data_IF_493575666803
#
_entry.id   IF_493575666803
#
_cell.length_a   1.000
_cell.length_b   1.000
_cell.length_c   1.000
_cell.angle_alpha   90.00
_cell.angle_beta   90.00
_cell.angle_gamma   90.00
#
_symmetry.space_group_name_H-M   'P 1'
#
loop_
_entity.id
_entity.type
_entity.pdbx_description
1 polymer ?
#
# COMPACT_ATOMS: atom_id res chain seq x y z
N UNK A 1 -10.25 30.46 5.04
CA UNK A 1 -8.90 30.05 5.82
C UNK A 1 -7.92 29.64 5.14
N UNK A 2 -6.63 29.53 5.68
CA UNK A 2 -5.30 29.17 4.73
C UNK A 2 -5.37 27.52 5.40
N UNK A 3 -5.42 27.02 4.71
CA UNK A 3 -4.83 24.72 4.94
C UNK A 3 -3.44 24.44 3.88
N UNK A 4 -2.24 23.95 4.69
CA UNK A 4 -1.55 23.20 4.59
C UNK A 4 -1.51 21.62 4.19
N UNK A 5 -1.05 21.14 2.88
CA UNK A 5 -1.07 19.68 3.11
C UNK A 5 0.55 19.57 2.70
N UNK A 6 0.94 19.03 3.28
CA UNK A 6 2.17 17.97 3.10
C UNK A 6 2.43 16.65 2.84
N UNK A 7 2.76 16.86 1.32
CA UNK A 7 2.67 15.52 0.63
C UNK A 7 1.22 15.43 -0.40
N UNK A 8 1.74 14.91 -1.67
CA UNK A 8 0.16 15.74 -2.82
C UNK A 8 0.46 14.00 -3.45
N UNK A 9 0.33 12.53 -3.00
CA UNK A 9 -0.25 11.51 -2.86
C UNK A 9 -1.86 11.51 -2.89
N UNK A 10 -2.37 10.44 -3.01
CA UNK A 10 -3.79 9.62 -3.24
C UNK A 10 -4.15 10.65 -1.22
N UNK A 11 -3.91 10.70 -0.81
CA UNK A 11 -4.21 11.07 0.94
C UNK A 11 -4.29 12.51 0.78
N UNK A 12 -3.46 13.68 0.40
CA UNK A 12 -3.07 15.18 0.06
C UNK A 12 -4.11 15.51 -1.22
N UNK A 13 -4.03 14.83 -2.49
CA UNK A 13 -5.15 15.11 -3.44
C UNK A 13 -6.24 15.04 -3.08
N UNK A 14 -6.87 14.12 -2.33
CA UNK A 14 -8.56 13.81 -1.93
C UNK A 14 -8.85 14.28 -0.53
N UNK A 15 -7.51 15.01 0.17
CA UNK A 15 -8.13 16.44 1.17
C UNK A 15 -7.99 17.30 0.85
N UNK A 16 -7.45 18.07 -0.27
CA UNK A 16 -7.45 19.45 -1.08
C UNK A 16 -8.55 19.25 -1.56
N UNK A 17 -9.14 18.42 -2.66
CA UNK A 17 -10.31 18.23 -3.08
C UNK A 17 -11.21 18.53 -2.36
N UNK A 18 -11.48 17.52 -0.87
CA UNK A 18 -12.31 17.42 0.00
C UNK A 18 -12.66 18.78 0.73
N UNK A 19 -11.49 19.62 1.18
CA UNK A 19 -11.57 21.04 1.73
C UNK A 19 -12.29 21.85 0.47
N UNK A 20 -12.01 21.49 -0.51
CA UNK A 20 -12.34 22.75 -1.51
C UNK A 20 -13.83 22.55 -2.12
N UNK A 21 -14.44 21.18 -1.42
CA UNK A 21 -15.78 21.23 -1.57
C UNK A 21 -16.65 21.39 0.05
N UNK A 22 -15.78 21.52 0.82
CA UNK A 22 -16.42 22.19 1.95
C UNK A 22 -16.32 24.26 2.07
N UNK A 23 -15.13 24.00 1.98
CA UNK A 23 -15.00 26.00 1.92
C UNK A 23 -14.43 26.15 0.65
N UNK A 24 -15.29 26.92 -0.27
CA UNK A 24 -14.80 27.33 -1.77
C UNK A 24 -13.99 28.44 -1.85
N UNK A 25 -13.66 29.14 -0.57
CA UNK A 25 -12.89 29.80 -0.49
C UNK A 25 -11.64 30.48 0.30
N UNK A 26 -11.55 29.07 0.75
CA UNK A 26 -10.05 28.54 1.27
C UNK A 26 -9.08 29.04 0.54
N UNK A 27 -8.00 28.91 1.06
CA UNK A 27 -6.38 28.96 0.61
C UNK A 27 -5.88 27.31 0.47
N UNK A 28 -5.83 26.82 0.04
CA UNK A 28 -5.30 25.57 -0.68
C UNK A 28 -3.98 25.35 -1.14
N UNK A 29 -3.05 25.78 0.31
CA UNK A 29 -1.52 25.52 -0.03
C UNK A 29 -0.86 23.76 -0.07
N UNK A 30 -0.35 23.31 -1.28
CA UNK A 30 -0.06 22.09 -1.18
C UNK A 30 1.42 21.81 -1.55
N UNK A 31 2.15 21.07 -0.71
CA UNK A 31 3.88 20.81 -0.93
C UNK A 31 4.31 19.70 -1.02
N UNK A 32 5.07 20.03 -2.24
CA UNK A 32 5.49 18.32 -3.05
C UNK A 32 6.64 18.57 -3.12
N UNK A 33 7.50 17.78 -2.64
CA UNK A 33 9.05 17.97 -3.21
C UNK A 33 9.44 16.98 -4.21
N UNK A 34 8.86 16.20 -5.00
CA UNK A 34 9.72 15.52 -6.53
C UNK A 34 8.77 16.50 -7.77
N UNK A 35 8.11 17.60 -7.97
CA UNK A 35 7.65 17.99 -9.32
C UNK A 35 6.70 17.30 -9.99
N UNK A 36 6.35 16.11 -9.57
CA UNK A 36 5.55 14.99 -9.92
C UNK A 36 4.02 15.01 -9.74
N UNK A 37 3.02 14.89 -10.62
CA UNK A 37 1.55 14.86 -10.16
C UNK A 37 1.45 13.35 -8.75
N UNK A 38 0.20 13.63 -8.29
CA UNK A 38 -0.27 12.36 -7.52
C UNK A 38 -0.16 11.29 -8.19
N UNK A 39 0.69 10.59 -8.08
CA UNK A 39 1.62 9.19 -8.20
C UNK A 39 0.98 7.93 -7.98
N UNK A 40 0.55 7.19 -8.49
CA UNK A 40 -0.14 5.38 -7.57
C UNK A 40 0.93 4.67 -8.27
N UNK A 41 1.65 4.43 -6.63
CA UNK A 41 2.89 3.17 -6.49
C UNK A 41 2.46 1.99 -7.06
N UNK A 42 1.09 1.88 -7.10
CA UNK A 42 0.88 0.31 -7.68
C UNK A 42 1.26 0.34 -9.34
N UNK A 43 1.07 1.17 -10.01
CA UNK A 43 1.64 1.19 -11.59
C UNK A 43 2.68 1.43 -11.50
N UNK A 44 4.06 2.13 -10.80
CA UNK A 44 5.35 1.79 -11.10
C UNK A 44 5.89 0.57 -11.68
N UNK A 45 5.78 -0.58 -11.39
CA UNK A 45 6.22 -1.96 -11.91
C UNK A 45 5.56 -1.66 -13.32
N UNK A 46 3.90 -1.49 -13.78
CA UNK A 46 3.59 -1.89 -14.75
C UNK A 46 4.37 -0.45 -15.96
N UNK A 47 4.59 0.50 -15.38
CA UNK A 47 5.50 1.66 -16.07
C UNK A 47 6.74 0.47 -16.24
N UNK A 48 7.68 0.38 -15.51
CA UNK A 48 8.95 -0.37 -15.96
C UNK A 48 9.03 -1.21 -16.66
N UNK A 49 7.62 -1.84 -16.59
CA UNK A 49 7.25 -2.79 -17.56
C UNK A 49 6.92 -2.90 -19.16
N UNK A 50 6.94 -1.67 -18.98
CA UNK A 50 5.86 -1.07 -20.30
C UNK A 50 4.62 -1.50 -20.70
N UNK A 51 4.39 -1.98 -19.86
CA UNK A 51 2.69 -2.10 -19.92
C UNK A 51 1.73 -1.18 -19.89
N UNK A 52 2.36 -0.14 -19.37
CA UNK A 52 1.51 1.24 -19.49
C UNK A 52 2.72 2.38 -19.73
N UNK A 53 2.32 3.27 -20.71
CA UNK A 53 3.31 4.61 -20.24
C UNK A 53 3.30 5.69 -19.16
N UNK A 54 4.23 6.33 -18.77
CA UNK A 54 4.54 6.96 -17.84
C UNK A 54 3.31 7.89 -16.94
N UNK A 55 2.73 8.95 -17.95
CA UNK A 55 1.50 9.28 -17.39
C UNK A 55 0.59 8.74 -17.25
N UNK A 56 0.19 7.61 -17.54
CA UNK A 56 -0.66 6.90 -16.95
C UNK A 56 -0.60 6.51 -15.12
N UNK A 57 0.62 6.62 -14.88
CA UNK A 57 1.05 6.45 -13.41
C UNK A 57 0.11 7.30 -12.59
N UNK A 58 -0.08 8.64 -13.20
CA UNK A 58 -0.49 9.74 -12.55
C UNK A 58 -2.10 9.85 -12.92
N UNK A 59 -3.02 9.29 -11.79
CA UNK A 59 -4.73 8.61 -12.01
C UNK A 59 -5.34 9.88 -12.29
N UNK A 60 -4.82 11.30 -11.48
CA UNK A 60 -5.35 12.43 -11.02
C UNK A 60 -5.37 13.29 -12.17
N UNK A 61 -4.13 12.57 -13.33
CA UNK A 61 -3.57 14.16 -14.39
C UNK A 61 -2.81 14.97 -14.12
N UNK A 62 -2.23 15.62 -14.71
CA UNK A 62 -0.91 16.57 -14.84
C UNK A 62 -1.75 17.74 -13.46
N UNK A 63 -0.22 18.33 -13.06
CA UNK A 63 -0.28 19.16 -12.20
C UNK A 63 -0.77 20.45 -12.76
N UNK A 64 -1.10 20.64 -14.26
CA UNK A 64 -1.24 21.83 -14.83
C UNK A 64 -3.14 21.61 -14.85
N UNK A 65 -3.27 19.88 -14.89
CA UNK A 65 -4.76 19.83 -15.19
C UNK A 65 -5.38 20.24 -13.85
N UNK A 66 -4.79 19.69 -12.46
CA UNK A 66 -5.29 19.93 -11.29
C UNK A 66 -5.58 21.13 -10.84
N UNK A 67 -3.81 22.36 -11.19
CA UNK A 67 -4.12 23.56 -11.00
C UNK A 67 -5.53 24.33 -11.17
N UNK A 68 -5.54 23.85 -12.99
CA UNK A 68 -6.89 24.74 -14.00
C UNK A 68 -8.21 24.09 -12.83
N UNK A 69 -8.53 22.74 -12.77
CA UNK A 69 -9.28 22.19 -12.29
C UNK A 69 -10.05 23.12 -10.95
N UNK A 70 -8.85 22.73 -9.50
CA UNK A 70 -9.44 22.58 -8.49
C UNK A 70 -8.44 23.76 -7.13
N UNK A 71 -8.30 25.27 -8.22
CA UNK A 71 -7.56 26.49 -8.04
C UNK A 71 -6.96 25.97 -6.24
N UNK A 72 -5.88 24.85 -6.41
CA UNK A 72 -4.56 24.62 -4.94
C UNK A 72 -3.21 25.18 -5.70
N UNK A 73 -3.36 26.30 -4.74
CA UNK A 73 -1.60 26.65 -5.06
C UNK A 73 -0.72 25.38 -4.42
N UNK A 74 0.07 24.96 -5.65
CA UNK A 74 0.95 23.74 -5.38
C UNK A 74 2.47 24.55 -5.48
N UNK A 75 3.08 24.29 -4.78
CA UNK A 75 4.35 24.67 -4.05
C UNK A 75 5.19 23.13 -4.45
N UNK A 76 5.32 23.07 -6.10
CA UNK A 76 6.39 22.41 -6.62
C UNK A 76 7.86 22.35 -6.20
N UNK A 77 8.21 21.01 -5.80
CA UNK A 77 9.90 20.97 -5.55
C UNK A 77 10.29 21.36 -4.33
N UNK A 78 8.90 21.83 -3.32
CA UNK A 78 9.53 22.48 -2.49
C UNK A 78 9.29 21.38 -0.73
N UNK A 79 10.50 21.21 -0.09
CA UNK A 79 10.27 20.52 1.06
C UNK A 79 10.36 20.92 2.71
N UNK A 80 9.29 20.51 2.97
CA UNK A 80 9.18 20.73 4.43
C UNK A 80 9.99 20.15 4.84
N UNK A 81 10.73 20.99 6.01
CA UNK A 81 11.68 20.16 7.12
C UNK A 81 11.31 19.48 8.21
N UNK A 82 10.29 20.39 8.61
CA UNK A 82 9.92 20.29 9.93
C UNK A 82 8.24 21.03 10.20
N UNK A 83 7.43 20.55 10.94
CA UNK A 83 6.31 20.94 11.58
C UNK A 83 5.69 21.11 12.96
N UNK A 84 6.03 22.80 13.35
CA UNK A 84 5.81 22.88 14.59
C UNK A 84 4.50 22.89 14.98
N UNK A 85 4.05 21.68 15.37
CA UNK A 85 2.13 21.42 15.34
C UNK A 85 1.65 22.35 16.27
N UNK A 86 2.22 22.93 17.08
CA UNK A 86 1.42 24.00 18.36
C UNK A 86 0.97 25.12 17.84
N UNK A 87 2.11 25.89 17.09
CA UNK A 87 2.05 26.94 16.41
C UNK A 87 1.24 26.86 14.77
N UNK A 88 0.92 25.50 14.66
CA UNK A 88 0.92 25.62 13.06
C UNK A 88 1.54 26.57 11.89
N UNK A 89 2.86 25.84 12.13
CA UNK A 89 3.87 26.73 10.94
C UNK A 89 4.70 25.06 10.98
N UNK A 90 4.60 25.62 9.22
CA UNK A 90 6.15 24.78 8.28
C UNK A 90 6.95 25.26 8.42
N UNK A 91 7.96 25.16 8.92
CA UNK A 91 9.97 25.12 8.84
C UNK A 91 10.16 24.49 7.07
N UNK A 92 10.64 25.40 6.13
CA UNK A 92 11.01 25.17 5.13
C UNK A 92 13.02 24.71 5.09
N UNK A 93 13.46 23.92 4.07
CA UNK A 93 14.66 23.19 4.16
C UNK A 93 15.49 24.84 3.70
N UNK A 94 14.94 25.56 3.31
CA UNK A 94 15.52 26.76 3.22
C UNK A 94 15.53 28.29 4.72
N UNK A 95 15.06 27.40 5.48
CA UNK A 95 15.04 27.88 6.92
C UNK A 95 13.77 28.92 6.93
N UNK A 96 12.79 28.71 6.00
CA UNK A 96 11.40 30.12 6.27
C UNK A 96 10.93 29.35 6.97
N UNK A 97 9.83 29.94 7.48
CA UNK A 97 8.47 29.83 8.23
C UNK A 97 7.35 30.86 7.45
N UNK A 98 6.48 29.26 7.49
CA UNK A 98 5.06 30.06 7.27
C UNK A 98 4.15 29.47 8.16
N UNK A 99 2.76 30.18 8.51
CA UNK A 99 1.50 29.92 9.84
C UNK A 99 0.60 29.44 8.74
N UNK A 100 -0.20 28.27 8.78
CA UNK A 100 -1.61 27.76 8.28
C UNK A 100 -2.55 28.22 9.92
N UNK A 101 -3.97 28.07 9.59
CA UNK A 101 -5.11 27.93 10.25
C UNK A 101 -5.24 25.92 10.49
N UNK A 102 -5.03 25.54 9.52
CA UNK A 102 -4.99 23.73 9.56
C UNK A 102 -3.92 23.15 8.73
N UNK A 103 -3.04 22.25 9.05
CA UNK A 103 -2.21 21.43 8.60
C UNK A 103 -2.67 19.77 8.52
N UNK A 104 -2.30 19.12 7.07
CA UNK A 104 -2.34 17.95 6.81
C UNK A 104 -0.97 17.04 6.46
N UNK A 105 -0.28 16.31 7.71
CA UNK A 105 0.55 15.60 7.03
C UNK A 105 0.30 14.35 6.26
N UNK A 106 0.24 14.41 5.01
CA UNK A 106 0.30 13.38 4.30
C UNK A 106 1.37 13.11 3.31
N UNK A 107 2.79 12.88 4.04
CA UNK A 107 3.81 12.58 3.48
C UNK A 107 4.08 10.82 2.98
N UNK A 108 2.69 10.48 3.05
CA UNK A 108 3.36 8.67 2.49
C UNK A 108 4.29 7.70 3.53
N UNK A 109 4.41 6.88 2.88
CA UNK A 109 5.83 5.90 3.23
C UNK A 109 7.26 5.65 2.42
N UNK A 110 8.32 5.39 2.28
CA UNK A 110 9.24 5.07 2.33
C UNK A 110 9.95 3.48 1.81
N UNK A 111 10.30 3.22 0.96
CA UNK A 111 10.80 1.95 0.94
C UNK A 111 11.59 1.93 2.05
N UNK A 112 11.46 0.61 2.71
CA UNK A 112 12.24 0.25 3.67
C UNK A 112 14.00 -0.84 3.31
N UNK A 113 15.07 0.09 3.96
CA UNK A 113 15.92 -0.14 3.84
C UNK A 113 16.89 -0.32 5.05
N UNK A 114 16.93 -1.76 5.49
CA UNK A 114 17.98 -1.90 7.15
C UNK A 114 19.26 -1.78 6.41
N UNK A 115 19.96 -1.38 7.35
CA UNK A 115 21.83 -1.93 6.88
C UNK A 115 22.05 -2.62 6.57
N UNK A 116 22.12 -2.56 5.23
CA UNK A 116 22.55 -3.91 4.17
C UNK A 116 24.41 -3.36 3.81
N UNK A 117 25.65 -3.95 4.24
CA UNK A 117 26.80 -3.64 3.36
C UNK A 117 26.72 -3.49 1.83
N UNK A 118 27.54 -2.48 1.46
CA UNK A 118 27.26 -2.37 0.26
C UNK A 118 25.81 -1.45 -0.33
N UNK A 119 25.51 -1.24 0.33
CA UNK A 119 23.69 -0.31 -0.10
C UNK A 119 24.43 1.48 0.26
N UNK A 120 24.13 2.38 -0.06
CA UNK A 120 23.51 2.11 -1.68
C UNK A 120 25.19 1.72 -2.20
N UNK A 121 24.59 1.17 -3.63
CA UNK A 121 25.23 0.78 -4.94
C UNK A 121 23.82 1.28 -6.13
N UNK A 122 25.11 1.03 -7.10
CA UNK A 122 24.07 1.75 -8.54
C UNK A 122 23.25 0.36 -9.28
N UNK A 123 23.92 -0.95 -8.25
CA UNK A 123 23.19 -1.75 -9.37
C UNK A 123 21.91 -2.68 -8.25
N UNK A 124 21.81 -1.53 -7.06
CA UNK A 124 20.92 -1.48 -6.01
C UNK A 124 19.45 -1.01 -6.05
N UNK A 125 18.46 -1.39 -6.69
CA UNK A 125 16.97 -0.84 -6.96
C UNK A 125 15.98 -1.18 -5.41
N UNK A 126 15.28 -0.23 -5.24
CA UNK A 126 13.97 -0.06 -5.25
C UNK A 126 12.55 0.08 -5.70
N UNK A 127 11.76 0.08 -5.35
CA UNK A 127 10.04 0.04 -6.22
C UNK A 127 8.96 0.63 -5.08
N UNK A 128 9.37 1.95 -5.13
CA UNK A 128 7.99 2.71 -4.49
C UNK A 128 7.67 3.85 -4.88
N UNK A 129 9.23 4.36 -6.07
CA UNK A 129 8.59 5.90 -6.05
C UNK A 129 8.57 6.10 -8.18
N UNK A 130 8.07 7.02 -8.69
CA UNK A 130 8.08 6.90 -9.92
C UNK A 130 9.42 6.97 -10.46
N UNK A 131 10.07 7.83 -9.36
CA UNK A 131 11.91 7.86 -9.44
C UNK A 131 12.39 6.76 -9.48
N UNK A 132 12.19 5.71 -8.96
CA UNK A 132 12.86 4.47 -8.62
C UNK A 132 12.32 3.53 -9.86
N UNK A 133 10.98 3.54 -10.02
CA UNK A 133 10.62 2.88 -11.64
C UNK A 133 11.31 3.43 -12.77
N UNK A 134 11.78 4.37 -13.07
CA UNK A 134 12.46 5.23 -14.39
C UNK A 134 14.11 4.80 -13.83
N UNK A 135 14.33 5.01 -12.78
CA UNK A 135 15.86 4.72 -12.63
C UNK A 135 15.89 2.70 -12.44
N UNK A 136 15.20 2.12 -12.54
CA UNK A 136 15.18 0.43 -12.97
C UNK A 136 14.97 0.45 -14.17
N UNK A 137 14.12 1.13 -14.93
CA UNK A 137 13.49 1.15 -16.10
C UNK A 137 15.05 1.67 -17.39
N UNK A 138 15.48 2.65 -17.03
CA UNK A 138 16.79 3.35 -18.00
C UNK A 138 18.21 2.35 -17.48
N UNK A 139 18.38 1.59 -16.59
CA UNK A 139 19.62 0.96 -16.03
C UNK A 139 18.98 -0.44 -16.91
N UNK A 140 18.06 -1.15 -17.35
CA UNK A 140 17.87 -2.29 -17.65
C UNK A 140 17.60 -2.06 -19.39
N UNK A 141 17.55 -0.60 -19.47
CA UNK A 141 17.63 -0.54 -21.06
C UNK A 141 18.96 -0.76 -21.20
N UNK A 142 20.11 -0.05 -20.40
CA UNK A 142 21.04 0.48 -20.72
C UNK A 142 22.65 -0.57 -21.00
N UNK A 143 22.31 -1.53 -19.72
CA UNK A 143 23.05 -2.26 -18.75
C UNK A 143 22.38 -4.03 -19.37
N UNK A 144 23.08 -4.70 -20.12
CA UNK A 144 23.21 -6.16 -19.95
C UNK A 144 23.08 -6.76 -19.01
N UNK A 145 21.51 -7.57 -18.15
CA UNK A 145 21.37 -7.93 -16.82
C UNK A 145 20.82 -9.37 -17.37
N UNK A 146 21.69 -10.05 -16.54
CA UNK A 146 21.22 -11.72 -16.44
C UNK A 146 20.79 -12.32 -15.96
N UNK A 147 21.08 -12.09 -14.68
CA UNK A 147 20.74 -12.35 -12.87
C UNK A 147 20.40 -11.23 -12.18
N UNK A 148 19.18 -11.33 -11.64
CA UNK A 148 18.70 -10.60 -10.97
C UNK A 148 18.08 -11.02 -9.30
N UNK A 149 18.47 -10.91 -8.03
CA UNK A 149 18.03 -10.91 -6.98
C UNK A 149 16.91 -10.17 -6.50
N UNK A 150 15.70 -10.20 -6.31
CA UNK A 150 14.45 -9.80 -5.54
C UNK A 150 14.54 -10.35 -4.66
N UNK A 151 14.94 -9.05 -3.24
CA UNK A 151 14.76 -9.33 -1.99
C UNK A 151 13.56 -9.10 -1.50
N UNK A 152 12.52 -9.74 -0.95
CA UNK A 152 11.40 -9.87 -0.52
C UNK A 152 10.17 -10.28 -1.10
N UNK A 153 8.93 -11.61 -0.62
CA UNK A 153 8.65 -12.44 -1.07
C UNK A 153 7.07 -11.47 -1.09
N UNK A 154 7.19 -10.26 -0.97
CA UNK A 154 5.81 -9.29 -1.04
C UNK A 154 4.99 -8.84 -2.70
N UNK A 155 4.12 -8.56 -2.49
CA UNK A 155 3.36 -7.85 -3.93
C UNK A 155 3.95 -7.17 -4.90
N UNK A 156 4.85 -6.14 -3.70
CA UNK A 156 6.29 -5.59 -5.15
C UNK A 156 6.80 -6.65 -5.82
N UNK A 157 7.60 -7.60 -4.49
CA UNK A 157 8.74 -8.39 -4.99
C UNK A 157 8.01 -9.34 -6.43
N UNK A 158 7.13 -9.85 -6.27
CA UNK A 158 6.74 -10.57 -7.18
C UNK A 158 6.32 -9.71 -8.47
N UNK A 159 5.62 -8.98 -8.45
CA UNK A 159 5.73 -7.70 -9.90
C UNK A 159 7.30 -7.54 -10.17
N UNK A 160 7.94 -6.93 -9.36
CA UNK A 160 9.47 -7.37 -9.94
C UNK A 160 9.95 -7.90 -10.75
N UNK A 161 9.86 -9.43 -9.78
CA UNK A 161 9.99 -10.09 -10.83
C UNK A 161 9.54 -11.23 -11.51
N UNK A 162 8.70 -10.50 -12.33
CA UNK A 162 7.51 -11.40 -13.39
C UNK A 162 8.42 -9.77 -14.52
N UNK A 163 8.39 -8.53 -13.92
CA UNK A 163 8.95 -7.99 -15.10
C UNK A 163 10.32 -8.04 -15.56
N UNK A 164 11.63 -8.45 -14.45
CA UNK A 164 12.79 -9.00 -14.76
C UNK A 164 12.55 -10.37 -15.75
N UNK A 165 11.87 -11.33 -15.23
CA UNK A 165 11.35 -12.80 -15.84
C UNK A 165 11.33 -11.97 -17.36
N UNK A 166 9.92 -11.17 -17.46
CA UNK A 166 9.57 -11.02 -18.89
C UNK A 166 10.60 -10.39 -20.01
N UNK A 167 11.84 -9.50 -18.95
CA UNK A 167 12.97 -9.22 -20.12
C UNK A 167 13.94 -10.44 -20.41
N UNK A 168 13.93 -11.70 -19.82
CA UNK A 168 14.37 -12.77 -19.81
C UNK A 168 15.78 -12.99 -19.25
N UNK A 169 15.59 -11.96 -17.85
CA UNK A 169 16.30 -12.05 -16.72
C UNK A 169 16.42 -13.06 -16.17
N UNK A 170 17.39 -14.25 -15.28
CA UNK A 170 17.13 -15.06 -14.42
C UNK A 170 17.20 -15.02 -13.35
N UNK A 171 16.13 -14.97 -12.70
CA UNK A 171 15.47 -13.80 -11.63
C UNK A 171 15.46 -15.28 -9.94
N UNK A 172 15.88 -14.75 -9.16
CA UNK A 172 15.29 -15.31 -7.76
C UNK A 172 14.94 -14.37 -6.38
N UNK A 173 13.86 -14.92 -5.89
CA UNK A 173 13.26 -13.97 -5.00
C UNK A 173 13.60 -14.51 -3.50
N UNK A 174 14.18 -13.89 -3.06
CA UNK A 174 14.92 -14.30 -1.59
C UNK A 174 14.41 -13.52 -0.48
N UNK A 175 13.79 -14.17 0.45
CA UNK A 175 13.28 -13.40 1.66
C UNK A 175 13.69 -14.35 3.37
N UNK A 176 13.43 -13.83 3.95
CA UNK A 176 13.65 -14.52 5.83
C UNK A 176 12.75 -15.21 5.90
N UNK A 177 11.55 -14.58 5.11
CA UNK A 177 9.81 -15.93 5.22
C UNK A 177 10.38 -17.43 4.84
N UNK A 178 9.05 -18.13 5.01
CA UNK A 178 9.48 -19.67 4.99
C UNK A 178 8.30 -19.68 3.40
N UNK A 179 7.38 -18.80 3.29
CA UNK A 179 6.63 -18.86 1.74
C UNK A 179 6.11 -17.58 1.21
N UNK A 180 5.80 -17.84 0.14
CA UNK A 180 4.98 -16.12 -0.58
C UNK A 180 3.94 -15.80 0.06
N UNK A 181 3.76 -14.46 0.04
CA UNK A 181 2.87 -13.94 0.81
C UNK A 181 2.85 -13.98 2.23
N UNK A 182 3.43 -13.93 3.24
CA UNK A 182 3.35 -14.79 4.70
C UNK A 182 2.76 -13.89 5.07
N UNK A 183 1.80 -12.49 4.90
CA UNK A 183 0.76 -11.69 5.90
C UNK A 183 -0.92 -11.58 5.22
N UNK A 184 -0.46 -12.81 3.91
CA UNK A 184 -1.77 -12.88 2.62
C UNK A 184 -2.28 -13.91 2.50
N UNK A 185 -1.18 -14.51 2.33
CA UNK A 185 -1.96 -15.98 1.89
C UNK A 185 -2.20 -16.91 2.86
N UNK A 186 -2.60 -18.29 3.02
CA UNK A 186 -3.06 -19.24 3.84
C UNK A 186 -1.39 -20.70 3.08
N UNK A 187 -1.04 -20.93 4.15
CA UNK A 187 0.31 -21.84 3.74
C UNK A 187 0.43 -22.52 2.70
N UNK A 188 -0.78 -23.52 1.95
CA UNK A 188 -1.13 -24.19 1.21
C UNK A 188 -1.61 -23.15 -0.19
N UNK A 189 -2.08 -22.54 -0.12
CA UNK A 189 -1.92 -21.01 -1.17
C UNK A 189 -1.05 -20.75 -1.35
N UNK A 190 -0.52 -20.26 -0.38
CA UNK A 190 1.29 -19.84 -0.56
C UNK A 190 2.21 -20.99 -1.89
N UNK A 191 2.08 -22.38 -1.16
CA UNK A 191 2.84 -23.67 -1.57
C UNK A 191 2.52 -23.79 -3.30
N UNK A 192 1.03 -23.88 -3.40
CA UNK A 192 0.13 -23.62 -4.94
C UNK A 192 0.48 -22.35 -5.52
N UNK A 193 1.05 -21.13 -5.25
CA UNK A 193 1.15 -19.81 -5.88
C UNK A 193 2.65 -20.12 -6.39
N UNK A 194 3.88 -20.74 -5.22
CA UNK A 194 5.05 -20.99 -5.65
C UNK A 194 5.40 -21.90 -6.85
N UNK A 195 4.85 -23.10 -6.50
CA UNK A 195 4.84 -24.09 -7.69
C UNK A 195 4.46 -23.44 -9.52
N UNK A 196 3.23 -22.56 -9.35
CA UNK A 196 3.23 -21.70 -10.23
C UNK A 196 3.63 -21.13 -10.90
N UNK A 197 4.76 -20.20 -9.83
CA UNK A 197 5.73 -19.51 -10.42
C UNK A 197 6.91 -19.74 -10.56
N UNK A 198 7.28 -21.08 -9.85
CA UNK A 198 8.37 -21.93 -10.51
C UNK A 198 8.26 -22.97 -11.95
N UNK A 199 6.93 -23.09 -12.14
CA UNK A 199 6.86 -23.25 -13.21
C UNK A 199 6.98 -22.57 -15.14
N UNK A 200 7.19 -21.11 -14.11
CA UNK A 200 7.53 -20.02 -15.06
C UNK A 200 8.84 -19.59 -14.90
N UNK A 201 10.01 -20.26 -14.30
CA UNK A 201 11.42 -20.12 -14.16
C UNK A 201 11.75 -19.29 -13.38
N UNK A 202 10.59 -18.71 -12.04
CA UNK A 202 11.45 -17.66 -10.94
C UNK A 202 11.21 -18.97 -10.08
N UNK A 203 13.10 -18.76 -9.16
CA UNK A 203 13.72 -19.63 -8.25
C UNK A 203 12.95 -18.90 -6.87
N UNK A 204 12.96 -19.51 -5.49
CA UNK A 204 13.28 -18.92 -4.43
C UNK A 204 13.88 -19.15 -3.84
N UNK A 205 14.53 -18.89 -2.81
CA UNK A 205 15.35 -18.70 -1.76
C UNK A 205 14.74 -18.39 -0.12
N UNK A 206 14.20 -19.20 0.61
CA UNK A 206 13.87 -18.72 2.10
C UNK A 206 14.77 -19.33 2.58
N UNK A 207 13.93 -18.32 4.10
CA UNK A 207 15.05 -18.53 5.28
C UNK A 207 16.57 -17.46 5.10
N UNK A 208 16.23 -16.69 3.85
CA UNK A 208 17.72 -15.47 3.57
C UNK A 208 17.34 -14.30 3.85
N UNK A 209 17.81 -13.78 5.24
CA UNK A 209 18.10 -12.35 5.42
C UNK A 209 19.41 -11.92 4.79
N UNK A 210 18.97 -10.52 4.42
CA UNK A 210 20.31 -9.61 3.22
C UNK A 210 21.20 -9.10 4.23
N UNK A 211 22.40 -9.53 4.07
CA UNK A 211 23.35 -8.77 5.11
C UNK A 211 24.12 -7.83 4.13
N UNK A 212 24.15 -8.33 3.00
CA UNK A 212 25.53 -7.11 2.03
C UNK A 212 25.28 -7.45 0.41
N UNK A 213 25.08 -6.20 -0.26
CA UNK A 213 25.36 -6.44 -1.70
C UNK A 213 26.46 -6.05 -2.02
N UNK A 214 27.26 -7.16 -2.90
CA UNK A 214 28.67 -6.87 -3.38
C UNK A 214 28.47 -6.60 -4.92
N UNK A 215 29.37 -6.62 -5.41
CA UNK A 215 29.70 -6.04 -6.92
C UNK A 215 28.63 -7.22 -7.58
N UNK A 216 29.11 -8.33 -7.72
CA UNK A 216 27.91 -9.31 -8.48
C UNK A 216 27.49 -10.28 -7.78
N UNK A 217 27.15 -9.87 -6.61
CA UNK A 217 26.65 -10.83 -5.51
C UNK A 217 25.85 -10.56 -4.79
N UNK A 218 24.85 -10.97 -3.64
CA UNK A 218 23.73 -10.37 -2.81
C UNK A 218 24.36 -11.56 -1.57
N UNK A 219 25.08 -11.41 -0.84
CA UNK A 219 25.29 -12.46 1.00
C UNK A 219 24.04 -11.95 2.02
N UNK A 220 24.10 -13.39 2.20
CA UNK A 220 22.69 -13.21 3.11
C UNK A 220 23.44 -13.53 4.74
N UNK A 221 22.74 -13.18 5.55
CA UNK A 221 22.58 -13.22 7.74
C UNK A 221 23.34 -14.94 7.25
N UNK A 222 23.08 -15.79 6.85
CA UNK A 222 23.54 -17.46 6.97
C UNK A 222 25.21 -17.70 6.28
N UNK A 223 25.86 -16.71 5.92
CA UNK A 223 26.76 -16.87 5.34
C UNK A 223 26.79 -17.14 3.69
N UNK A 224 25.74 -17.24 2.99
CA UNK A 224 25.54 -17.75 1.72
C UNK A 224 25.16 -16.06 0.99
N UNK A 225 25.77 -17.11 -0.74
CA UNK A 225 25.87 -16.12 -1.68
C UNK A 225 24.86 -16.35 -3.01
N UNK A 226 24.17 -15.35 -4.05
CA UNK A 226 23.68 -15.27 -5.05
C UNK A 226 24.16 -14.78 -5.89
N UNK A 227 24.64 -15.03 -6.73
CA UNK A 227 24.88 -14.08 -8.15
C UNK A 227 24.07 -13.48 -8.69
N UNK A 228 24.45 -12.38 -8.46
CA UNK A 228 23.42 -11.27 -9.24
C UNK A 228 24.05 -9.85 -9.56
N UNK A 229 23.77 -9.51 -11.30
CA UNK A 229 23.85 -8.01 -11.91
C UNK A 229 23.38 -7.28 -10.99
N UNK A 230 21.78 -7.33 -10.69
CA UNK A 230 21.12 -6.47 -10.19
C UNK A 230 20.39 -7.23 -8.45
N UNK A 231 20.00 -6.13 -7.73
CA UNK A 231 19.37 -6.44 -6.56
C UNK A 231 18.18 -5.22 -6.36
N UNK A 232 17.25 -6.06 -6.36
CA UNK A 232 15.62 -5.25 -6.31
C UNK A 232 15.28 -5.33 -4.22
N UNK A 233 15.36 -4.46 -3.80
CA UNK A 233 14.63 -4.36 -2.65
C UNK A 233 13.04 -3.99 -2.49
N UNK A 234 12.43 -5.71 -2.15
CA UNK A 234 10.56 -5.10 -2.00
C UNK A 234 10.71 -5.42 -0.39
N UNK A 235 10.99 -5.44 0.66
CA UNK A 235 10.92 -5.52 1.57
C UNK A 235 10.48 -4.87 2.91
N UNK A 236 9.55 -4.16 2.52
CA UNK A 236 8.06 -3.73 3.27
C UNK A 236 8.30 -1.82 2.78
N UNK A 237 7.73 -0.96 3.92
CA UNK A 237 7.80 0.61 3.91
C UNK A 237 8.10 1.08 5.01
N UNK A 238 8.52 1.90 5.35
CA UNK A 238 8.30 2.88 6.75
C UNK A 238 7.58 4.01 6.25
N UNK A 239 6.88 4.54 7.44
CA UNK A 239 6.22 5.70 7.67
C UNK A 239 6.96 6.81 7.71
N UNK A 240 6.81 7.93 6.67
CA UNK A 240 7.77 9.23 6.49
C UNK A 240 7.18 10.12 7.95
N UNK A 241 7.56 10.21 8.95
CA UNK A 241 7.09 10.70 10.39
C UNK A 241 7.73 11.54 10.57
N UNK A 242 8.96 11.89 10.61
CA UNK A 242 10.16 12.77 10.94
C UNK A 242 9.44 14.05 11.00
N UNK A 243 8.67 14.54 9.88
CA UNK A 243 8.46 15.93 9.94
C UNK A 243 7.98 16.58 11.45
N UNK A 244 6.69 15.10 12.25
CA UNK A 244 6.27 15.43 12.96
C UNK A 244 7.16 15.11 14.59
N UNK A 245 7.84 13.90 14.49
CA UNK A 245 8.51 13.54 15.27
C UNK A 245 9.47 14.18 16.08
N UNK A 246 9.50 15.28 16.93
CA UNK A 246 10.20 15.90 17.51
C UNK A 246 11.20 15.42 18.60
N UNK A 247 12.16 15.33 18.34
CA UNK A 247 12.93 14.75 19.75
C UNK A 247 13.04 15.47 20.86
N UNK A 248 12.85 17.10 20.87
CA UNK A 248 12.68 17.64 21.73
C UNK A 248 11.64 17.81 22.60
N UNK A 249 10.05 17.25 22.69
CA UNK A 249 9.24 17.94 22.92
C UNK A 249 9.19 16.77 24.02
N UNK A 250 8.78 17.49 25.61
CA UNK A 250 8.34 16.53 26.60
C UNK A 250 7.45 15.65 26.32
N UNK A 251 7.36 14.37 27.51
CA UNK A 251 6.44 13.32 27.14
C UNK A 251 5.08 13.99 27.57
N UNK A 252 3.96 13.57 26.70
CA UNK A 252 2.72 14.31 26.69
C UNK A 252 2.28 15.27 25.69
N UNK A 253 3.48 15.97 25.52
CA UNK A 253 3.24 17.12 24.19
C UNK A 253 3.54 17.02 22.82
N UNK A 254 3.04 17.53 21.34
CA UNK A 254 3.50 17.72 20.46
C UNK A 254 2.58 16.03 19.55
N UNK A 255 2.67 16.08 18.24
CA UNK A 255 1.89 14.97 18.05
C UNK A 255 2.73 13.79 18.12
N UNK A 256 1.53 12.36 18.82
CA UNK A 256 2.32 11.15 18.91
C UNK A 256 2.21 10.60 17.36
N UNK A 257 3.39 9.73 17.76
CA UNK A 257 4.18 8.80 16.83
C UNK A 257 3.87 7.48 17.74
N UNK A 258 3.57 6.69 16.81
CA UNK A 258 4.03 4.92 17.04
C UNK A 258 4.73 4.61 15.75
N UNK A 259 4.28 3.62 14.88
CA UNK A 259 4.44 3.35 13.83
C UNK A 259 4.24 3.96 12.63
N UNK A 260 3.21 4.80 13.04
CA UNK A 260 3.08 5.92 11.95
C UNK A 260 2.48 6.95 12.98
N UNK A 261 2.28 7.97 12.34
CA UNK A 261 1.31 9.02 13.15
C UNK A 261 -0.29 8.76 13.76
N UNK A 262 -0.72 8.92 15.04
CA UNK A 262 -1.46 8.16 15.99
C UNK A 262 -2.74 9.05 15.46
N UNK A 263 -3.91 8.91 14.78
CA UNK A 263 -5.06 10.14 14.72
C UNK A 263 -6.31 9.18 15.29
N UNK A 264 -6.89 10.11 15.29
CA UNK A 264 -8.24 9.67 16.09
C UNK A 264 -9.41 9.26 14.50
N UNK A 265 -10.27 8.72 14.77
CA UNK A 265 -11.31 8.32 13.89
C UNK A 265 -11.88 9.44 12.97
N UNK A 266 -11.70 10.93 13.13
CA UNK A 266 -11.30 12.14 12.41
C UNK A 266 -10.63 12.78 11.82
N UNK A 267 -8.72 11.45 11.74
CA UNK A 267 -8.03 11.48 11.41
C UNK A 267 -7.13 13.20 12.08
N UNK A 268 -7.54 13.23 13.31
CA UNK A 268 -6.99 14.43 14.18
C UNK A 268 -5.87 13.97 14.55
N UNK A 269 -5.03 14.83 14.48
CA UNK A 269 -3.47 14.42 15.74
C UNK A 269 -3.95 14.32 17.15
N UNK A 270 -3.14 14.67 17.74
CA UNK A 270 -2.63 15.02 19.73
C UNK A 270 -2.78 16.49 19.66
N UNK A 271 -2.68 17.06 18.69
CA UNK A 271 -2.05 18.82 18.32
C UNK A 271 -3.73 19.11 17.94
N UNK A 272 -4.41 20.27 18.33
CA UNK A 272 -5.17 20.62 17.91
C UNK A 272 -4.79 21.26 16.36
N UNK A 273 -5.75 21.10 15.14
CA UNK A 273 -5.63 21.74 13.90
C UNK A 273 -4.48 21.20 12.99
N UNK A 274 -3.99 20.11 13.53
CA UNK A 274 -2.64 19.03 12.97
C UNK A 274 -3.71 17.55 12.28
N UNK A 275 -3.51 17.63 11.14
CA UNK A 275 -4.16 16.05 10.81
C UNK A 275 -3.34 15.35 9.89
N UNK A 276 -3.22 14.09 9.96
CA UNK A 276 -2.91 12.77 9.21
C UNK A 276 -3.30 11.88 8.46
N UNK A 277 -2.66 11.67 7.05
CA UNK A 277 -3.46 10.59 6.03
C UNK A 277 -3.11 9.84 5.51
N UNK A 278 -3.30 9.01 5.12
CA UNK A 278 -2.48 7.79 4.18
C UNK A 278 -1.35 7.08 4.73
N UNK A 279 -0.15 6.58 4.35
CA UNK A 279 0.48 5.53 4.64
C UNK A 279 1.48 6.13 5.87
N UNK A 280 1.60 7.43 6.34
CA UNK A 280 2.13 8.17 7.21
C UNK A 280 1.68 7.69 8.67
N UNK A 281 0.17 7.45 8.09
CA UNK A 281 -0.72 7.74 10.14
C UNK A 281 -1.27 5.99 9.93
N UNK A 282 -1.77 5.87 11.29
CA UNK A 282 -2.79 4.71 12.17
C UNK A 282 -4.05 4.91 11.56
N UNK A 283 -4.50 4.00 11.15
CA UNK A 283 -5.85 4.02 11.11
C UNK A 283 -6.56 2.88 11.48
N UNK A 284 -7.59 2.64 11.87
CA UNK A 284 -8.31 1.63 12.12
C UNK A 284 -8.68 0.16 11.68
N UNK A 285 -8.25 -0.76 11.70
CA UNK A 285 -8.39 -2.28 11.55
C UNK A 285 -10.00 -2.55 11.93
N UNK A 286 -10.69 -2.85 10.91
CA UNK A 286 -11.75 -3.43 10.78
C UNK A 286 -11.93 -5.07 11.98
N UNK A 287 -11.26 -5.78 11.70
CA UNK A 287 -10.78 -6.96 11.94
C UNK A 287 -10.16 -7.16 13.78
N UNK A 288 -9.55 -6.44 13.68
CA UNK A 288 -8.99 -6.19 15.39
C UNK A 288 -9.51 -5.00 16.34
N UNK A 289 -10.04 -4.01 15.46
CA UNK A 289 -10.52 -2.73 16.39
C UNK A 289 -9.40 -2.30 16.43
N UNK A 290 -8.25 -2.35 16.52
CA UNK A 290 -6.82 -1.78 16.89
C UNK A 290 -6.41 -0.91 15.31
N UNK A 291 -5.75 0.21 15.89
CA UNK A 291 -4.96 1.29 14.70
C UNK A 291 -3.27 0.54 14.31
N UNK A 292 -3.06 0.88 12.74
CA UNK A 292 -2.68 0.04 12.41
C UNK A 292 -1.93 0.96 11.60
N UNK A 293 -0.96 1.20 10.53
CA UNK A 293 -0.60 1.20 9.04
C UNK A 293 -1.32 0.53 7.98
N UNK A 294 -2.14 0.93 7.27
CA UNK A 294 -2.70 0.04 6.16
C UNK A 294 -2.52 0.75 5.03
N UNK A 295 -1.34 0.24 4.59
CA UNK A 295 -0.75 1.05 3.24
C UNK A 295 -1.10 0.50 1.91
N UNK A 296 -2.74 0.93 1.52
CA UNK A 296 -3.48 0.84 0.40
C UNK A 296 -3.90 2.40 -0.04
N UNK A 297 -3.88 1.91 -1.30
CA UNK A 297 -4.45 3.62 -2.63
C UNK A 297 -5.64 4.17 -1.92
N UNK A 298 -6.94 3.11 -1.75
CA UNK A 298 -7.62 3.48 -1.52
C UNK A 298 -8.20 4.10 -0.36
N UNK A 299 -7.19 3.35 0.56
CA UNK A 299 -7.50 3.43 1.73
C UNK A 299 -6.88 4.79 2.39
N UNK A 300 -5.98 5.39 1.96
CA UNK A 300 -5.27 6.60 2.08
C UNK A 300 -6.22 7.63 1.18
N UNK A 301 -7.02 7.13 0.30
CA UNK A 301 -7.97 8.18 -0.41
C UNK A 301 -9.09 8.72 0.52
N UNK A 302 -9.57 7.79 1.11
CA UNK A 302 -10.50 7.92 2.23
C UNK A 302 -10.24 8.75 3.32
N UNK A 303 -9.05 8.04 3.84
CA UNK A 303 -8.29 9.02 5.40
C UNK A 303 -8.35 10.54 4.56
N UNK A 304 -7.60 10.84 3.44
CA UNK A 304 -7.74 12.13 2.70
C UNK A 304 -8.93 12.83 2.93
N UNK A 305 -9.87 12.05 2.37
CA UNK A 305 -10.86 12.95 1.68
C UNK A 305 -11.93 13.04 3.56
N UNK A 306 -11.59 12.17 4.58
CA UNK A 306 -12.10 12.61 5.60
C UNK A 306 -12.01 13.58 6.81
N UNK A 307 -10.26 13.32 6.01
CA UNK A 307 -9.30 14.91 6.93
C UNK A 307 -9.72 16.25 6.51
N UNK A 308 -9.83 16.06 4.84
CA UNK A 308 -10.06 17.37 4.37
C UNK A 308 -11.14 17.65 4.63
N UNK A 309 -12.71 17.30 4.68
CA UNK A 309 -13.74 17.39 5.14
C UNK A 309 -13.49 18.37 6.66
N UNK A 310 -12.64 17.72 7.14
CA UNK A 310 -12.93 17.78 9.02
C UNK A 310 -12.04 19.31 9.11
N UNK A 311 -11.33 19.18 8.55
CA UNK A 311 -10.41 20.51 8.56
C UNK A 311 -10.82 21.63 8.21
N UNK A 312 -12.28 21.39 7.28
CA UNK A 312 -13.12 22.11 6.50
C UNK A 312 -14.21 22.64 7.70
N UNK A 313 -14.34 21.88 9.24
CA UNK A 313 -14.68 21.67 9.96
C UNK A 313 -16.46 21.07 9.62
N UNK A 314 -16.21 20.51 8.93
CA UNK A 314 -17.17 18.84 9.10
C UNK A 314 -16.77 18.19 10.20
N UNK A 315 -17.80 16.90 10.73
CA UNK A 315 -17.39 15.65 11.06
C UNK A 315 -17.42 14.93 10.72
N UNK A 316 -16.93 14.46 10.04
CA UNK A 316 -16.51 12.98 8.75
C UNK A 316 -15.78 11.69 10.01
N UNK A 317 -16.26 10.68 10.12
CA UNK A 317 -15.88 9.74 10.40
C UNK A 317 -15.30 8.70 9.64
N UNK A 318 -14.14 8.26 9.67
CA UNK A 318 -13.21 7.36 9.12
C UNK A 318 -13.39 5.71 9.68
N UNK A 319 -14.64 5.22 8.91
CA UNK A 319 -14.77 3.95 9.42
C UNK A 319 -13.75 2.59 9.63
N UNK A 320 -12.59 3.08 8.79
CA UNK A 320 -11.53 2.21 8.94
C UNK A 320 -11.41 1.22 7.76
N UNK A 321 -10.59 0.51 7.86
CA UNK A 321 -10.65 -0.88 6.63
C UNK A 321 -9.76 -2.05 7.38
N UNK A 322 -9.89 -2.86 5.85
CA UNK A 322 -9.27 -4.10 6.33
C UNK A 322 -7.82 -4.37 5.60
N UNK A 323 -7.02 -5.17 6.09
CA UNK A 323 -5.81 -5.58 5.45
C UNK A 323 -6.92 -6.43 3.76
N UNK A 324 -5.88 -5.74 2.72
CA UNK A 324 -6.27 -6.84 1.50
C UNK A 324 -4.90 -6.63 0.68
N UNK A 325 -5.11 -8.00 -0.43
CA UNK A 325 -4.16 -7.71 -1.46
C UNK A 325 -5.06 -8.44 -2.70
N UNK A 326 -4.84 -7.51 -3.54
CA UNK A 326 -5.65 -7.91 -4.67
C UNK A 326 -4.75 -7.61 -5.99
N UNK A 327 -4.13 -8.95 -6.21
CA UNK A 327 -2.83 -8.78 -7.55
C UNK A 327 -2.77 -9.40 -8.31
N UNK A 328 -2.39 -9.38 -9.73
CA UNK A 328 -2.38 -10.61 -10.62
C UNK A 328 -0.66 -10.20 -11.00
N UNK A 329 -0.20 -11.28 -11.58
CA UNK A 329 1.24 -11.71 -11.72
C UNK A 329 1.27 -12.99 -12.59
N UNK A 330 1.75 -13.05 -13.66
CA UNK A 330 2.09 -14.29 -14.72
C UNK A 330 0.76 -15.02 -15.12
N UNK A 331 0.04 -14.31 -15.32
CA UNK A 331 -1.48 -14.93 -15.51
C UNK A 331 -2.06 -15.53 -14.15
N UNK A 332 -1.13 -15.51 -12.98
CA UNK A 332 -2.29 -15.84 -12.06
C UNK A 332 -3.13 -14.33 -10.92
N UNK A 333 -4.16 -14.59 -10.79
CA UNK A 333 -4.72 -13.64 -10.03
C UNK A 333 -4.75 -14.25 -8.76
N UNK A 334 -4.22 -13.61 -7.90
CA UNK A 334 -4.10 -13.62 -6.06
C UNK A 334 -5.19 -12.55 -5.25
N UNK A 335 -6.18 -12.98 -4.70
CA UNK A 335 -6.43 -12.45 -3.77
C UNK A 335 -6.52 -12.44 -2.17
N UNK A 336 -6.39 -11.60 -1.50
CA UNK A 336 -5.95 -11.70 0.38
C UNK A 336 -6.61 -10.90 0.81
N UNK A 337 -7.51 -11.15 1.59
CA UNK A 337 -8.18 -10.46 2.25
C UNK A 337 -8.73 -10.66 3.80
N UNK A 338 -8.35 -10.00 4.83
CA UNK A 338 -8.20 -10.07 6.46
C UNK A 338 -7.15 -10.99 6.74
N UNK A 339 -7.37 -11.88 7.51
CA UNK A 339 -6.05 -11.99 8.79
C UNK A 339 -5.77 -13.38 8.37
N UNK A 340 -4.87 -14.16 7.77
CA UNK A 340 -4.73 -15.48 7.22
C UNK A 340 -4.17 -16.21 8.62
N UNK A 341 -4.21 -15.45 9.86
CA UNK A 341 -4.06 -15.77 11.22
C UNK A 341 -4.79 -16.46 11.46
N UNK A 342 -6.13 -16.11 11.42
CA UNK A 342 -7.45 -16.41 11.90
C UNK A 342 -7.51 -17.63 12.01
N UNK A 343 -8.20 -17.86 13.52
CA UNK A 343 -8.67 -19.12 14.06
C UNK A 343 -10.05 -19.32 13.53
N UNK A 344 -10.76 -19.99 13.25
CA UNK A 344 -11.99 -20.09 12.41
C UNK A 344 -12.56 -21.89 12.19
N UNK A 345 -13.72 -21.56 11.49
CA UNK A 345 -14.36 -22.72 10.72
C UNK A 345 -13.82 -22.53 9.59
N UNK A 346 -13.25 -23.36 8.77
CA UNK A 346 -12.69 -23.15 7.84
C UNK A 346 -13.66 -23.57 5.94
N UNK A 347 -13.42 -23.03 5.36
CA UNK A 347 -14.43 -23.52 4.15
C UNK A 347 -13.53 -23.32 2.86
N UNK A 348 -13.77 -24.38 2.04
CA UNK A 348 -13.02 -24.17 0.66
C UNK A 348 -13.73 -24.45 -0.30
N UNK A 349 -14.07 -24.05 -1.57
CA UNK A 349 -14.47 -24.37 -2.68
C UNK A 349 -13.59 -24.49 -4.15
N UNK A 350 -13.67 -25.05 -5.11
CA UNK A 350 -12.56 -25.48 -6.07
C UNK A 350 -11.76 -26.36 -5.69
N UNK A 351 -10.65 -27.02 -6.49
CA UNK A 351 -9.74 -27.55 -6.63
C UNK A 351 -8.33 -25.96 -6.29
N UNK A 352 -7.44 -26.61 -5.36
CA UNK A 352 -6.60 -25.05 -5.49
C UNK A 352 -5.45 -24.97 -6.73
N UNK A 353 -5.41 -26.56 -7.55
CA UNK A 353 -4.69 -26.28 -8.97
C UNK A 353 -5.73 -26.30 -10.07
N UNK A 354 -6.93 -26.10 -9.69
CA UNK A 354 -8.01 -25.26 -10.65
C UNK A 354 -7.97 -23.87 -11.23
N UNK A 355 -8.87 -23.24 -11.88
CA UNK A 355 -8.84 -22.27 -12.36
C UNK A 355 -9.66 -21.80 -11.29
N UNK A 356 -10.66 -21.66 -10.10
CA UNK A 356 -10.89 -20.84 -9.73
C UNK A 356 -10.75 -21.94 -8.11
N UNK A 357 -10.21 -20.84 -7.29
CA UNK A 357 -10.56 -21.45 -5.85
C UNK A 357 -10.77 -20.27 -4.99
N UNK A 358 -11.34 -21.04 -3.96
CA UNK A 358 -11.92 -20.00 -2.63
C UNK A 358 -11.39 -20.90 -1.51
N UNK A 359 -10.87 -20.50 -0.79
CA UNK A 359 -10.18 -20.47 1.00
C UNK A 359 -10.89 -19.12 1.72
N UNK A 360 -12.05 -19.85 2.93
CA UNK A 360 -12.41 -18.46 3.88
C UNK A 360 -12.25 -19.47 5.18
N UNK A 361 -12.06 -18.41 6.21
CA UNK A 361 -11.88 -18.79 8.08
C UNK A 361 -12.89 -17.54 8.24
N UNK A 362 -14.23 -18.16 8.77
CA UNK A 362 -15.04 -17.79 9.57
C UNK A 362 -15.02 -18.31 10.79
N UNK A 363 -15.60 -16.95 11.74
CA UNK A 363 -15.68 -17.17 13.01
C UNK A 363 -17.31 -16.47 13.69
N UNK A 364 -18.25 -17.24 14.02
CA UNK A 364 -19.57 -16.94 14.48
C UNK A 364 -20.00 -16.55 13.01
N UNK A 365 -20.04 -16.99 12.36
CA UNK A 365 -20.39 -16.33 10.55
C UNK A 365 -20.01 -15.62 9.92
N UNK A 366 -19.23 -14.56 10.70
CA UNK A 366 -18.29 -13.86 10.17
C UNK A 366 -16.99 -13.76 9.71
N UNK A 367 -16.64 -13.61 8.13
CA UNK A 367 -15.05 -13.92 8.14
C UNK A 367 -14.10 -12.74 8.64
N UNK A 368 -13.18 -13.38 9.13
CA UNK A 368 -12.10 -13.20 9.27
C UNK A 368 -11.37 -13.28 8.33
N UNK A 369 -11.01 -14.21 6.98
CA UNK A 369 -10.00 -13.85 6.06
C UNK A 369 -10.14 -14.90 4.36
N UNK A 370 -9.97 -14.26 3.69
CA UNK A 370 -10.58 -15.13 2.13
C UNK A 370 -9.30 -15.26 1.66
N UNK A 371 -8.72 -16.24 0.87
CA UNK A 371 -7.91 -15.97 -0.15
C UNK A 371 -8.76 -16.64 -1.25
N UNK A 372 -8.25 -16.09 -2.62
CA UNK A 372 -8.70 -16.75 -3.60
C UNK A 372 -7.86 -16.69 -5.12
N UNK A 373 -7.87 -17.76 -5.72
CA UNK A 373 -6.79 -17.73 -7.20
C UNK A 373 -7.76 -18.02 -8.01
N UNK A 374 -7.97 -17.11 -9.10
CA UNK A 374 -8.57 -17.43 -10.55
C UNK A 374 -9.53 -15.85 -10.59
N UNK A 375 -9.83 -15.24 -9.88
CA UNK A 375 -10.91 -14.35 -10.45
C UNK A 375 -10.81 -12.99 -9.43
N UNK A 376 -10.23 -11.76 -10.12
CA UNK A 376 -10.82 -10.61 -9.57
C UNK A 376 -12.27 -9.89 -9.37
N UNK A 377 -13.23 -10.84 -10.35
CA UNK A 377 -14.32 -10.22 -9.91
C UNK A 377 -15.31 -11.22 -8.43
N UNK A 378 -15.09 -12.62 -8.68
CA UNK A 378 -15.36 -12.94 -7.01
C UNK A 378 -14.89 -12.01 -5.70
N UNK A 379 -13.36 -11.55 -5.82
CA UNK A 379 -12.48 -11.31 -4.71
C UNK A 379 -13.26 -9.52 -4.86
N UNK A 380 -13.42 -8.80 -5.19
CA UNK A 380 -14.13 -7.68 -5.26
C UNK A 380 -15.39 -7.53 -4.62
N UNK A 381 -16.42 -8.69 -4.80
CA UNK A 381 -17.71 -8.81 -4.24
C UNK A 381 -17.70 -9.55 -2.97
N UNK A 382 -16.45 -10.29 -2.65
CA UNK A 382 -16.10 -11.15 -1.28
C UNK A 382 -15.65 -9.64 -0.16
N UNK A 383 -14.68 -8.67 -1.01
CA UNK A 383 -14.12 -7.61 -0.51
C UNK A 383 -15.23 -6.81 -0.01
N UNK A 384 -16.30 -6.76 -0.35
CA UNK A 384 -17.43 -6.00 -0.15
C UNK A 384 -18.55 -6.50 0.68
N UNK A 385 -18.30 -7.56 0.41
CA UNK A 385 -19.44 -8.62 1.26
C UNK A 385 -18.48 -8.20 2.98
N UNK A 386 -17.62 -8.74 2.93
CA UNK A 386 -16.90 -8.73 4.28
C UNK A 386 -16.99 -7.34 5.02
N UNK A 387 -16.21 -6.41 4.24
CA UNK A 387 -16.81 -4.89 5.36
C UNK A 387 -18.04 -4.48 5.39
N UNK A 388 -19.17 -5.20 4.59
CA UNK A 388 -20.28 -4.77 4.68
C UNK A 388 -20.67 -5.64 6.34
N UNK A 389 -20.14 -7.24 6.42
CA UNK A 389 -20.49 -7.66 7.85
C UNK A 389 -19.77 -7.26 9.06
N UNK A 390 -18.15 -6.23 8.93
CA UNK A 390 -17.92 -5.95 9.68
C UNK A 390 -18.72 -4.51 10.22
N UNK A 391 -19.25 -4.32 9.54
CA UNK A 391 -19.44 -2.77 9.88
C UNK A 391 -21.59 -2.68 10.24
N UNK A 392 -21.82 -3.82 9.94
CA UNK A 392 -23.32 -4.17 10.13
C UNK A 392 -23.38 -4.82 11.32
N UNK A 393 -24.30 -4.60 12.49
CA UNK A 393 -24.65 -4.91 13.78
C UNK A 393 -25.71 -6.39 13.69
N UNK A 394 -26.67 -5.86 11.92
CA UNK A 394 -27.37 -7.17 11.58
C UNK A 394 -26.68 -8.32 10.38
N UNK A 395 -27.06 -9.17 10.38
CA UNK A 395 -26.68 -10.38 9.20
C UNK A 395 -26.45 -9.39 8.19
N UNK A 396 -25.62 -9.08 7.67
CA UNK A 396 -25.26 -9.29 6.08
C UNK A 396 -25.43 -10.31 4.82
N UNK A 397 -26.37 -9.75 4.16
CA UNK A 397 -26.40 -10.72 2.87
C UNK A 397 -26.04 -9.96 1.90
N UNK A 398 -25.58 -10.71 0.96
CA UNK A 398 -25.24 -10.09 -0.33
C UNK A 398 -26.59 -9.73 -1.35
N UNK A 399 -26.41 -8.77 -1.77
CA UNK A 399 -27.68 -8.05 -2.86
C UNK A 399 -27.57 -9.63 -3.68
N UNK A 400 -28.78 -9.68 -4.41
CA UNK A 400 -29.49 -10.66 -5.42
C UNK A 400 -28.16 -10.90 -6.83
N UNK A 401 -27.99 -9.62 -7.11
CA UNK A 401 -27.26 -9.07 -8.37
C UNK A 401 -25.91 -9.81 -8.39
N UNK A 402 -25.23 -9.41 -6.90
CA UNK A 402 -23.60 -9.99 -6.53
C UNK A 402 -23.66 -11.31 -6.28
N UNK A 403 -25.08 -12.05 -5.53
CA UNK A 403 -24.87 -13.42 -5.83
C UNK A 403 -24.72 -14.24 -7.14
N UNK A 404 -25.54 -13.52 -8.37
CA UNK A 404 -25.98 -13.93 -9.78
C UNK A 404 -24.38 -14.02 -10.38
N UNK A 405 -23.42 -12.46 -9.95
CA UNK A 405 -22.66 -12.51 -10.67
C UNK A 405 -21.04 -13.94 -10.09
N UNK A 406 -21.14 -14.07 -8.59
CA UNK A 406 -20.63 -15.05 -7.79
C UNK A 406 -21.24 -16.32 -8.60
N UNK A 407 -21.94 -16.62 -9.19
CA UNK A 407 -22.44 -17.96 -9.69
C UNK A 407 -22.01 -18.03 -11.25
N UNK A 408 -22.05 -16.85 -11.44
CA UNK A 408 -21.61 -16.59 -13.32
C UNK A 408 -19.96 -16.74 -13.00
N UNK A 409 -19.73 -16.59 -12.33
CA UNK A 409 -18.07 -16.71 -11.93
C UNK A 409 -17.44 -18.29 -11.27
N UNK A 410 -18.80 -19.02 -11.17
CA UNK A 410 -18.74 -19.97 -10.68
C UNK A 410 -18.69 -20.89 -9.50
N UNK A 411 -19.37 -19.36 -8.45
CA UNK A 411 -19.06 -20.01 -7.13
C UNK A 411 -20.77 -20.74 -6.81
N UNK A 412 -21.06 -21.99 -6.53
CA UNK A 412 -22.20 -22.33 -6.34
C UNK A 412 -22.87 -22.01 -5.09
N UNK A 413 -24.35 -21.80 -4.94
CA UNK A 413 -25.56 -21.01 -4.29
C UNK A 413 -25.08 -21.61 -2.99
N UNK A 414 -25.09 -22.81 -2.26
CA UNK A 414 -24.70 -23.33 -1.20
C UNK A 414 -23.43 -23.13 -0.80
N UNK A 415 -21.88 -22.98 -1.34
CA UNK A 415 -21.12 -21.95 -0.85
C UNK A 415 -21.40 -21.27 -0.99
N UNK A 416 -21.88 -20.12 -1.83
CA UNK A 416 -22.14 -18.60 -1.13
C UNK A 416 -23.26 -18.56 0.55
N UNK A 417 -23.77 -19.65 0.73
CA UNK A 417 -24.69 -19.39 1.56
C UNK A 417 -23.61 -20.03 2.54
N UNK A 418 -22.84 -20.64 2.97
CA UNK A 418 -21.95 -20.78 3.47
C UNK A 418 -21.38 -19.76 3.74
N UNK A 419 -20.36 -18.90 2.99
CA UNK A 419 -19.71 -17.86 3.39
C UNK A 419 -20.76 -16.44 3.75
N UNK A 420 -21.72 -16.40 3.88
CA UNK A 420 -23.07 -15.68 4.19
C UNK A 420 -23.59 -16.12 5.90
N UNK A 421 -22.72 -16.91 6.35
CA UNK A 421 -22.49 -17.71 7.30
C UNK A 421 -24.21 -18.33 8.30
N UNK A 422 -24.87 -18.57 6.85
CA UNK A 422 -25.79 -19.43 6.82
C UNK A 422 -25.66 -21.04 5.90
N UNK A 423 -25.30 -21.93 7.80
CA UNK A 423 -25.79 -23.30 7.58
C UNK A 423 -25.60 -24.03 8.74
N UNK A 424 -26.45 -23.93 10.11
CA UNK A 424 -26.48 -24.57 10.50
C UNK A 424 -27.61 -25.42 10.87
#
# INVERSE_FOLDING_TARGET
MRYAIVGFGCAGFNAARAIRTEDPSGEIHVFEQTGAPPANPMLTTYYASEAINFNAVFPFGTLEEIRAKYDFVIHSEVKVAHVRAESRELVFENGSVESFDRILVATGARAFVPPIEGYPSDHAFLMRTTADAVRLKTYLDATPVRKAVVVGASMVGIKVAELLLNRGIETVIADFAEFLFPVAAFRDVAEELEERVRSRGIRFAWHKGVAGIGERCVRFSDGTELEADIVCLCIGTRANTELVANKEVVEGEGVRVNRGIVVDEHMRTSVFGVYAAGDCCEGKNLLTGETMIIGLWQNAGFQGDTAGHNMAGANRVYRGTIPHNITHFMDIYFIGIGDNRAIGEMVTYGDIKGPLFVKAVQQKGCLKCVNIIGSSEVGGILKSFFLKQLSSAASAHLPTVQRMVLMKNGLPADFIDLLEGGLR
#
